data_IF_305961101116
#
_entry.id   IF_305961101116
#
_cell.length_a   1.000
_cell.length_b   1.000
_cell.length_c   1.000
_cell.angle_alpha   90.00
_cell.angle_beta   90.00
_cell.angle_gamma   90.00
#
_symmetry.space_group_name_H-M   'P 1'
#
loop_
_entity.id
_entity.type
_entity.pdbx_description
1 polymer ?
#
# COMPACT_ATOMS: atom_id res chain seq x y z
N UNK A 1 2.34 19.52 -83.65
CA UNK A 1 3.43 20.11 -84.26
C UNK A 1 4.77 20.42 -83.02
N UNK A 2 5.71 19.76 -83.41
CA UNK A 2 6.81 19.79 -83.01
C UNK A 2 7.14 19.89 -81.55
N UNK A 3 8.13 18.91 -80.96
CA UNK A 3 9.10 19.08 -81.27
C UNK A 3 9.91 18.03 -80.06
N UNK A 4 10.71 17.00 -80.93
CA UNK A 4 12.25 16.36 -80.46
C UNK A 4 12.27 15.28 -79.04
N UNK A 5 12.86 14.16 -79.87
CA UNK A 5 13.20 12.73 -79.23
C UNK A 5 14.04 12.72 -78.31
N UNK A 6 14.56 12.04 -77.58
CA UNK A 6 15.57 11.83 -76.14
C UNK A 6 16.71 11.02 -76.90
N UNK A 7 17.72 11.59 -75.76
CA UNK A 7 18.97 10.60 -75.40
C UNK A 7 19.80 10.69 -74.29
N UNK A 8 19.21 8.86 -73.97
CA UNK A 8 20.59 8.09 -73.42
C UNK A 8 21.48 8.92 -72.26
N UNK A 9 21.76 7.67 -72.08
CA UNK A 9 21.72 6.24 -71.19
C UNK A 9 22.04 6.53 -69.60
N UNK A 10 22.57 5.80 -68.38
CA UNK A 10 23.71 4.69 -68.51
C UNK A 10 23.27 4.20 -66.85
N UNK A 11 23.03 2.34 -66.78
CA UNK A 11 23.48 1.64 -65.42
C UNK A 11 24.89 1.77 -64.54
N UNK A 12 24.73 2.83 -63.65
CA UNK A 12 26.03 1.83 -62.42
C UNK A 12 25.45 1.46 -61.52
N UNK A 13 25.42 0.41 -61.48
CA UNK A 13 25.71 -0.56 -59.80
C UNK A 13 26.44 0.70 -59.08
N UNK A 14 25.84 0.59 -57.93
CA UNK A 14 26.60 0.15 -56.39
C UNK A 14 25.33 -0.34 -55.08
N UNK A 15 25.83 -1.70 -55.00
CA UNK A 15 25.74 -2.09 -53.41
C UNK A 15 25.85 -1.10 -52.50
N UNK A 16 24.90 -1.68 -51.94
CA UNK A 16 24.86 -1.27 -50.73
C UNK A 16 23.68 -2.39 -50.15
N UNK A 17 24.36 -3.43 -49.61
CA UNK A 17 24.27 -4.16 -48.30
C UNK A 17 23.42 -4.31 -47.54
N UNK A 18 22.74 -5.29 -47.70
CA UNK A 18 21.94 -6.21 -46.25
C UNK A 18 21.95 -5.60 -44.72
N UNK A 19 21.05 -5.05 -44.73
CA UNK A 19 20.69 -5.43 -42.96
C UNK A 19 19.83 -6.52 -42.18
N UNK A 20 20.60 -7.25 -42.71
CA UNK A 20 20.52 -8.61 -42.04
C UNK A 20 20.96 -8.25 -40.59
N UNK A 21 20.02 -8.05 -39.93
CA UNK A 21 20.19 -8.34 -38.43
C UNK A 21 21.20 -6.96 -37.39
N UNK A 22 20.41 -6.56 -36.80
CA UNK A 22 20.23 -5.69 -35.72
C UNK A 22 19.38 -5.34 -35.32
N UNK A 23 18.60 -5.77 -34.36
CA UNK A 23 17.31 -5.25 -33.41
C UNK A 23 17.86 -4.60 -32.24
N UNK A 24 18.52 -3.52 -32.21
CA UNK A 24 18.48 -2.74 -31.48
C UNK A 24 17.54 -2.31 -30.17
N UNK A 25 16.78 -3.32 -29.83
CA UNK A 25 16.77 -2.97 -28.17
C UNK A 25 15.46 -4.14 -27.72
N UNK A 26 16.53 -4.90 -26.64
CA UNK A 26 15.53 -5.62 -25.19
C UNK A 26 14.53 -4.84 -25.01
N UNK A 27 13.05 -5.29 -25.49
CA UNK A 27 12.24 -4.92 -24.50
C UNK A 27 12.05 -6.27 -23.11
N UNK A 28 13.57 -5.35 -22.58
CA UNK A 28 13.10 -6.50 -21.32
C UNK A 28 11.78 -6.15 -20.72
N UNK A 29 11.25 -6.87 -20.07
CA UNK A 29 9.65 -6.40 -19.68
C UNK A 29 10.36 -6.49 -18.35
N UNK A 30 10.55 -4.82 -18.45
CA UNK A 30 10.45 -4.12 -17.07
C UNK A 30 9.39 -5.20 -16.51
N UNK A 31 9.84 -5.77 -15.74
CA UNK A 31 9.05 -6.68 -14.65
C UNK A 31 9.23 -5.61 -13.01
N UNK A 32 8.17 -4.98 -13.48
CA UNK A 32 7.35 -3.79 -12.10
C UNK A 32 7.15 -5.05 -11.30
N UNK A 33 7.93 -5.41 -10.50
CA UNK A 33 6.99 -6.13 -8.94
C UNK A 33 6.50 -4.77 -8.76
N UNK A 34 5.46 -4.99 -8.49
CA UNK A 34 4.72 -4.19 -7.52
C UNK A 34 5.52 -3.69 -6.72
N UNK A 35 5.77 -2.67 -6.17
CA UNK A 35 7.10 -2.25 -4.58
C UNK A 35 6.16 -3.35 -3.76
N UNK A 36 6.39 -4.24 -3.12
CA UNK A 36 5.49 -4.91 -2.60
C UNK A 36 5.99 -4.28 -0.76
N UNK A 37 4.96 -2.98 -1.05
CA UNK A 37 4.70 -2.29 0.12
C UNK A 37 5.44 -3.11 1.41
N UNK A 38 6.65 -2.67 2.01
CA UNK A 38 6.90 -3.42 3.05
C UNK A 38 6.14 -3.53 4.35
N UNK A 39 5.59 -4.64 4.87
CA UNK A 39 4.61 -4.70 5.28
C UNK A 39 4.52 -4.15 6.34
N UNK A 40 3.70 -2.55 6.62
CA UNK A 40 3.99 -1.50 7.46
C UNK A 40 3.72 -2.63 8.61
N UNK A 41 4.39 -1.98 9.98
CA UNK A 41 3.73 -2.89 11.69
C UNK A 41 2.81 -2.41 11.33
N UNK A 42 1.82 -3.13 11.76
CA UNK A 42 0.00 -2.86 11.53
C UNK A 42 -0.60 -1.52 11.96
N UNK A 43 -0.06 -0.45 12.33
CA UNK A 43 -0.41 0.81 12.75
C UNK A 43 0.40 2.31 12.73
N UNK A 44 0.44 2.28 11.65
CA UNK A 44 0.66 4.10 11.25
C UNK A 44 -0.59 4.99 11.59
N UNK A 45 -1.70 4.30 11.59
CA UNK A 45 -3.33 4.88 11.95
C UNK A 45 -3.66 5.19 13.27
N UNK A 46 -4.36 5.85 13.88
CA UNK A 46 -4.44 6.21 15.07
C UNK A 46 -6.36 5.27 14.94
N UNK A 47 -6.44 4.39 15.14
CA UNK A 47 -7.27 3.16 14.49
C UNK A 47 -6.84 1.96 15.46
N UNK A 48 -7.23 1.26 16.61
CA UNK A 48 -7.49 -0.24 17.16
C UNK A 48 -7.72 -0.81 16.19
N UNK A 49 -6.33 -1.60 16.11
CA UNK A 49 -6.64 -3.15 15.13
C UNK A 49 -7.95 -4.06 15.55
N UNK A 50 -8.10 -4.75 16.53
CA UNK A 50 -9.17 -5.52 16.98
C UNK A 50 -10.26 -4.98 17.05
N UNK A 51 -10.47 -3.85 17.00
CA UNK A 51 -12.20 -3.08 17.72
C UNK A 51 -12.42 -2.08 16.22
N UNK A 52 -11.80 -1.83 15.50
CA UNK A 52 -11.63 -1.17 14.40
C UNK A 52 -11.95 0.71 14.70
N UNK A 53 -11.80 1.13 16.23
CA UNK A 53 -12.35 2.03 16.85
C UNK A 53 -11.42 3.43 16.61
N UNK A 54 -11.67 4.35 15.62
CA UNK A 54 -11.49 5.74 14.99
C UNK A 54 -11.44 6.89 15.61
N UNK A 55 -10.94 8.11 15.28
CA UNK A 55 -11.73 9.31 16.28
C UNK A 55 -12.50 9.47 15.67
N UNK A 56 -13.52 10.23 16.43
CA UNK A 56 -15.03 10.73 16.20
C UNK A 56 -14.54 12.49 15.75
N UNK A 57 -15.18 13.19 14.97
CA UNK A 57 -15.52 14.37 14.59
C UNK A 57 -16.80 14.87 15.46
N UNK A 58 -16.18 16.00 15.90
CA UNK A 58 -16.48 16.59 16.88
C UNK A 58 -16.74 18.27 17.32
N UNK A 59 -17.90 19.22 17.61
CA UNK A 59 -17.22 20.06 18.33
C UNK A 59 -17.15 20.60 19.30
N UNK A 60 -15.85 21.64 19.76
CA UNK A 60 -16.29 22.17 20.86
C UNK A 60 -17.29 23.33 20.99
N UNK A 61 -17.87 23.89 21.52
CA UNK A 61 -19.09 24.57 22.14
C UNK A 61 -18.53 25.14 22.87
N UNK A 62 -18.51 26.62 22.75
CA UNK A 62 -17.88 28.03 24.13
C UNK A 62 -19.41 28.28 24.60
N UNK A 63 -19.28 28.91 26.03
CA UNK A 63 -20.58 29.72 26.82
C UNK A 63 -21.56 30.44 25.71
N UNK A 64 -20.96 31.30 24.88
CA UNK A 64 -21.56 31.59 23.82
C UNK A 64 -21.81 30.88 22.49
N UNK A 65 -21.92 29.75 22.61
CA UNK A 65 -22.27 28.66 21.49
C UNK A 65 -21.91 28.63 20.37
N UNK A 66 -20.43 29.47 20.48
CA UNK A 66 -19.25 29.44 19.39
C UNK A 66 -18.68 27.77 18.67
N UNK A 67 -18.81 27.18 17.93
CA UNK A 67 -18.81 25.81 17.22
C UNK A 67 -17.36 25.62 16.75
N UNK A 68 -16.22 25.25 17.49
CA UNK A 68 -14.82 24.77 16.33
C UNK A 68 -15.13 23.02 16.61
N UNK A 69 -14.43 22.95 15.32
CA UNK A 69 -14.12 21.55 14.61
C UNK A 69 -13.15 21.20 15.35
N UNK A 70 -13.65 20.08 15.87
CA UNK A 70 -12.28 19.28 16.82
C UNK A 70 -12.52 18.03 16.87
N UNK A 71 -10.93 16.77 17.44
CA UNK A 71 -11.08 15.35 16.51
C UNK A 71 -11.15 14.94 18.07
N UNK A 72 -11.97 14.15 18.26
CA UNK A 72 -11.78 12.87 19.99
C UNK A 72 -11.06 11.91 19.11
N UNK A 73 -10.35 11.63 19.50
CA UNK A 73 -8.93 10.55 19.65
C UNK A 73 -9.60 9.40 20.47
N UNK A 74 -8.79 7.96 19.65
CA UNK A 74 -9.08 6.74 20.88
C UNK A 74 -7.73 6.77 21.87
N UNK A 75 -8.31 6.20 23.09
CA UNK A 75 -7.37 6.37 23.67
C UNK A 75 -6.59 4.83 23.56
N UNK A 76 -5.57 5.12 22.87
CA UNK A 76 -4.48 3.81 22.09
C UNK A 76 -3.74 3.98 23.38
N UNK A 77 -2.92 2.55 23.82
CA UNK A 77 -1.89 2.43 24.80
C UNK A 77 -0.84 1.55 24.46
N UNK A 78 0.57 2.04 24.37
CA UNK A 78 1.17 0.24 23.96
C UNK A 78 1.32 -0.29 24.91
N UNK A 79 0.58 -2.08 25.16
CA UNK A 79 0.89 -2.75 25.89
C UNK A 79 1.46 -4.07 25.86
N UNK A 80 1.80 -4.74 26.51
CA UNK A 80 2.24 -6.04 26.35
C UNK A 80 0.77 -7.19 26.68
N UNK A 81 0.40 -8.14 26.14
CA UNK A 81 -0.31 -9.07 26.42
C UNK A 81 0.39 -10.17 25.94
N UNK A 82 0.41 -11.29 27.13
CA UNK A 82 0.60 -12.60 27.32
C UNK A 82 -0.25 -13.50 25.89
N UNK A 83 0.55 -14.32 25.15
CA UNK A 83 -0.32 -15.21 24.45
C UNK A 83 0.07 -16.52 24.66
N UNK A 84 -0.98 -17.60 25.27
CA UNK A 84 -1.00 -18.67 25.95
C UNK A 84 -0.33 -19.74 24.22
N UNK A 85 -1.22 -19.80 23.24
CA UNK A 85 -0.38 -20.43 22.45
C UNK A 85 0.45 -20.80 21.97
N UNK A 86 1.21 -19.31 22.22
CA UNK A 86 2.46 -18.97 21.80
C UNK A 86 3.78 -19.11 22.66
N UNK A 87 2.96 -19.18 23.92
CA UNK A 87 4.02 -18.74 25.10
C UNK A 87 4.86 -17.61 25.41
N UNK A 88 4.10 -16.51 24.26
CA UNK A 88 5.13 -15.13 24.56
C UNK A 88 4.50 -13.68 24.64
N UNK A 89 5.06 -12.93 25.22
CA UNK A 89 4.73 -11.76 25.07
C UNK A 89 4.58 -10.98 23.66
N UNK A 90 3.45 -10.09 23.37
CA UNK A 90 3.07 -9.51 22.16
C UNK A 90 2.50 -8.09 22.05
N UNK A 91 3.69 -7.19 21.93
CA UNK A 91 3.31 -5.83 22.00
C UNK A 91 2.24 -5.03 20.81
N UNK A 92 1.31 -4.89 21.12
CA UNK A 92 0.44 -4.51 20.69
C UNK A 92 -0.05 -2.50 21.56
N UNK A 93 -0.24 -1.80 20.11
CA UNK A 93 -1.50 -0.93 20.39
C UNK A 93 -2.70 -1.52 20.10
N UNK A 94 -3.12 -1.25 21.67
CA UNK A 94 -4.32 -1.69 22.18
C UNK A 94 -5.35 -0.59 22.78
N UNK A 95 -6.90 0.22 22.47
CA UNK A 95 -7.44 0.51 23.06
C UNK A 95 -7.93 0.28 24.50
N UNK A 96 -8.15 0.68 25.21
CA UNK A 96 -8.82 0.33 26.61
C UNK A 96 -10.11 -0.67 26.86
N UNK A 97 -10.81 -0.47 25.24
CA UNK A 97 -12.13 -1.23 25.14
C UNK A 97 -11.69 -2.50 24.64
N UNK A 98 -10.35 -2.73 23.71
CA UNK A 98 -10.25 -4.21 23.19
C UNK A 98 -9.29 -4.50 24.38
N UNK A 99 -8.49 -4.28 25.11
CA UNK A 99 -8.08 -4.56 26.84
C UNK A 99 -9.34 -5.77 27.51
N UNK A 100 -10.54 -4.64 27.52
CA UNK A 100 -11.59 -5.61 28.12
C UNK A 100 -12.27 -6.48 27.39
N UNK A 101 -11.92 -6.59 26.36
CA UNK A 101 -12.70 -7.49 25.13
C UNK A 101 -11.80 -8.71 25.17
N UNK A 102 -10.53 -8.72 25.24
CA UNK A 102 -9.27 -9.48 25.80
C UNK A 102 -9.35 -10.47 26.78
N UNK A 103 -9.83 -9.80 27.89
CA UNK A 103 -10.10 -9.64 29.39
C UNK A 103 -11.16 -11.14 29.15
N UNK A 104 -12.10 -10.70 28.93
CA UNK A 104 -13.18 -11.61 28.97
C UNK A 104 -13.49 -12.58 28.16
N UNK A 105 -13.07 -11.95 26.64
CA UNK A 105 -13.02 -13.33 25.19
C UNK A 105 -11.93 -14.16 24.91
N UNK A 106 -10.64 -13.78 25.97
CA UNK A 106 -9.39 -14.11 25.10
C UNK A 106 -8.85 -13.69 24.43
N UNK A 107 -7.29 -13.54 23.99
CA UNK A 107 -6.54 -12.91 23.03
C UNK A 107 -6.99 -13.53 21.77
N UNK A 108 -6.97 -15.14 21.60
CA UNK A 108 -7.08 -15.63 20.03
C UNK A 108 -8.81 -15.49 19.78
N UNK A 109 -9.18 -15.41 20.54
CA UNK A 109 -10.94 -14.82 20.07
C UNK A 109 -11.26 -14.10 19.67
N UNK A 110 -10.78 -13.01 19.81
CA UNK A 110 -10.71 -10.93 19.56
C UNK A 110 -9.95 -11.34 18.31
N UNK A 111 -8.69 -11.84 18.26
CA UNK A 111 -7.57 -11.36 17.08
C UNK A 111 -8.40 -12.16 16.16
N UNK A 112 -9.01 -13.57 16.00
CA UNK A 112 -10.12 -14.48 15.08
C UNK A 112 -11.14 -13.21 14.15
N UNK A 113 -11.53 -12.69 15.62
CA UNK A 113 -12.87 -11.85 14.73
C UNK A 113 -12.67 -10.39 14.61
N UNK A 114 -11.38 -10.46 14.32
CA UNK A 114 -10.12 -8.65 13.70
C UNK A 114 -9.51 -9.36 12.27
N UNK A 115 -9.70 -10.76 11.97
CA UNK A 115 -8.56 -11.21 11.37
C UNK A 115 -6.89 -10.54 11.47
N UNK A 116 -6.59 -10.86 12.44
CA UNK A 116 -5.27 -10.44 13.03
C UNK A 116 -4.18 -11.90 13.10
N UNK A 117 -3.01 -11.80 12.48
CA UNK A 117 -2.57 -13.47 12.70
C UNK A 117 -1.28 -12.78 13.46
N UNK A 118 -1.69 -13.08 14.83
CA UNK A 118 -0.81 -13.11 15.91
C UNK A 118 0.88 -13.63 15.80
N UNK A 119 1.21 -14.68 14.89
CA UNK A 119 2.40 -15.31 14.62
C UNK A 119 2.87 -13.26 13.92
N UNK A 120 2.70 -12.91 13.04
CA UNK A 120 3.58 -11.76 12.51
C UNK A 120 3.66 -10.79 13.80
N UNK A 121 3.36 -10.55 14.53
CA UNK A 121 3.11 -9.47 15.68
C UNK A 121 4.37 -10.07 16.30
#
# INVERSE_FOLDING_TARGET
MNSSRPIFPENLSSLTSQLSGIRISSESPCSFQPFKTALQPVVARRICPFTGKKANRANKVSFSDHKTKTQQFVNLQYKRVWWEAGKRWVKLRLSTKALKTIEKNGLDAVAKKADIDLRKL
#
